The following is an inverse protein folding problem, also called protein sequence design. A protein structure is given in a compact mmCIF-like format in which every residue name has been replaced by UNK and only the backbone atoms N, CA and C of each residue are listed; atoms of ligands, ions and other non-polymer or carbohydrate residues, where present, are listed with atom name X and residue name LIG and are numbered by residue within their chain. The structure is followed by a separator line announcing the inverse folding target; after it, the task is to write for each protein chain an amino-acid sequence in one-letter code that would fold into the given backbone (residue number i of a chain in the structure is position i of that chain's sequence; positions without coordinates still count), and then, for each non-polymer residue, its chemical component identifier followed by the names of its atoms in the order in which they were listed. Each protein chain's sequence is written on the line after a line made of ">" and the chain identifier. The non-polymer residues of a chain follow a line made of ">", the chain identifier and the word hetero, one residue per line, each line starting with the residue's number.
data_IF_605694131582
#
_entry.id   IF_605694131582
#
_cell.length_a   1.000
_cell.length_b   1.000
_cell.length_c   1.000
_cell.angle_alpha   90.00
_cell.angle_beta   90.00
_cell.angle_gamma   90.00
#
_symmetry.space_group_name_H-M   'P 1'
#
loop_
_entity.id
_entity.type
_entity.pdbx_description
1 polymer ?
#
# COMPACT_ATOMS: atom_id res chain seq x y z
N UNK A 1 -16.30 -3.68 -6.34
CA UNK A 1 -15.29 -2.34 -6.71
C UNK A 1 -14.57 -3.17 -6.99
N UNK A 2 -13.51 -4.31 -7.00
CA UNK A 2 -12.73 -4.66 -7.82
C UNK A 2 -13.10 -5.17 -9.37
N UNK A 3 -13.99 -6.33 -9.49
CA UNK A 3 -14.49 -6.50 -10.55
C UNK A 3 -14.70 -5.61 -11.33
N UNK A 4 -15.22 -4.22 -11.01
CA UNK A 4 -16.06 -3.17 -11.79
C UNK A 4 -14.76 -2.66 -12.64
N UNK A 5 -13.64 -2.46 -12.08
CA UNK A 5 -12.32 -2.19 -12.48
C UNK A 5 -11.58 -2.85 -13.65
N UNK A 6 -11.88 -4.30 -14.21
CA UNK A 6 -11.52 -5.03 -14.82
C UNK A 6 -11.95 -4.91 -16.51
N UNK A 7 -11.51 -4.76 -17.10
CA UNK A 7 -11.95 -3.83 -18.36
C UNK A 7 -11.97 -5.31 -19.23
N UNK A 8 -11.29 -6.47 -18.74
CA UNK A 8 -10.83 -7.57 -20.18
C UNK A 8 -12.00 -8.60 -20.33
N UNK A 9 -12.31 -8.78 -20.99
CA UNK A 9 -13.25 -9.81 -21.82
C UNK A 9 -12.45 -11.41 -21.51
N UNK A 10 -13.06 -11.91 -20.51
CA UNK A 10 -12.79 -13.23 -19.78
C UNK A 10 -13.71 -14.28 -19.84
N UNK A 11 -13.26 -14.95 -20.32
CA UNK A 11 -13.80 -16.53 -21.34
C UNK A 11 -14.23 -17.15 -19.54
N UNK A 12 -15.68 -17.16 -19.44
CA UNK A 12 -15.96 -17.34 -18.60
C UNK A 12 -16.23 -18.88 -18.04
N UNK A 13 -15.61 -19.80 -17.35
CA UNK A 13 -15.46 -21.11 -16.92
C UNK A 13 -16.98 -21.24 -16.32
N UNK A 14 -17.50 -22.46 -16.85
CA UNK A 14 -19.32 -23.25 -15.77
C UNK A 14 -19.00 -23.20 -14.58
N UNK A 15 -18.17 -23.19 -13.66
CA UNK A 15 -17.67 -23.92 -12.21
C UNK A 15 -16.63 -23.61 -11.66
N UNK A 16 -15.69 -23.75 -12.19
CA UNK A 16 -14.14 -23.54 -12.00
C UNK A 16 -13.18 -22.61 -12.44
N UNK A 17 -12.29 -21.55 -11.63
CA UNK A 17 -11.67 -20.71 -12.11
C UNK A 17 -9.85 -20.90 -11.77
N UNK A 18 -9.32 -20.86 -12.80
CA UNK A 18 -7.84 -21.10 -12.62
C UNK A 18 -6.90 -19.58 -12.18
N UNK A 19 -6.38 -19.11 -11.44
CA UNK A 19 -5.95 -17.87 -11.20
C UNK A 19 -3.97 -18.70 -11.14
N UNK A 20 -3.33 -18.00 -12.25
CA UNK A 20 -1.98 -18.20 -11.76
C UNK A 20 -1.27 -16.69 -11.89
N UNK A 21 -0.60 -17.18 -11.09
CA UNK A 21 0.37 -16.12 -9.85
C UNK A 21 1.69 -15.46 -11.18
N UNK A 22 2.05 -14.57 -11.71
CA UNK A 22 3.00 -14.32 -12.14
C UNK A 22 4.65 -14.50 -11.36
N UNK A 23 5.48 -14.69 -12.35
CA UNK A 23 6.57 -14.50 -11.58
C UNK A 23 7.26 -13.54 -10.95
N UNK A 24 6.69 -12.19 -11.03
CA UNK A 24 6.67 -11.22 -10.31
C UNK A 24 5.15 -10.53 -9.81
N UNK A 25 5.25 -10.95 -8.95
CA UNK A 25 3.75 -10.59 -8.20
C UNK A 25 3.92 -9.22 -6.77
N UNK A 26 4.18 -8.12 -7.82
CA UNK A 26 4.31 -6.82 -6.79
C UNK A 26 3.93 -6.06 -7.40
N UNK A 27 3.26 -5.09 -6.85
CA UNK A 27 2.61 -3.55 -6.79
C UNK A 27 3.79 -2.81 -6.98
N UNK A 28 4.71 -2.80 -6.47
CA UNK A 28 6.15 -2.08 -6.59
C UNK A 28 6.57 -2.22 -7.56
N UNK A 29 7.25 -3.59 -8.16
CA UNK A 29 7.52 -3.75 -9.09
C UNK A 29 7.00 -3.76 -10.45
N UNK A 30 5.90 -4.73 -10.64
CA UNK A 30 4.93 -4.97 -11.59
C UNK A 30 3.81 -4.51 -11.54
N UNK A 31 3.60 -3.25 -11.18
CA UNK A 31 1.89 -3.78 -10.82
C UNK A 31 0.95 -3.40 -11.75
N UNK A 32 0.91 -3.37 -13.22
CA UNK A 32 0.56 -3.88 -13.88
C UNK A 32 -0.02 -5.35 -13.99
N UNK A 33 0.68 -6.09 -14.00
CA UNK A 33 0.24 -7.65 -14.44
C UNK A 33 -0.15 -8.10 -12.90
N UNK A 34 -0.22 -7.21 -11.73
CA UNK A 34 -0.15 -7.43 -10.37
C UNK A 34 -1.40 -7.25 -10.51
N UNK A 35 -2.07 -6.03 -10.83
CA UNK A 35 -3.68 -5.60 -10.68
C UNK A 35 -3.99 -6.40 -11.49
N UNK A 36 -3.53 -6.66 -13.29
CA UNK A 36 -4.38 -7.86 -13.99
C UNK A 36 -5.01 -9.16 -13.69
N UNK A 37 -4.03 -9.63 -12.89
CA UNK A 37 -4.54 -10.91 -12.54
C UNK A 37 -5.49 -10.83 -11.09
N UNK A 38 -5.23 -9.77 -10.33
CA UNK A 38 -6.17 -9.57 -8.98
C UNK A 38 -7.91 -9.03 -10.02
N UNK A 39 -7.69 -7.91 -10.60
CA UNK A 39 -8.64 -7.74 -10.99
C UNK A 39 -9.33 -8.87 -12.40
N UNK A 40 -8.53 -9.36 -12.82
CA UNK A 40 -9.27 -10.63 -13.19
C UNK A 40 -10.06 -11.91 -12.56
N UNK A 41 -9.31 -12.27 -11.69
CA UNK A 41 -10.02 -13.43 -10.36
C UNK A 41 -11.39 -12.56 -9.92
N UNK A 42 -11.10 -11.12 -9.55
CA UNK A 42 -12.20 -10.69 -8.59
C UNK A 42 -13.65 -10.47 -9.95
N UNK A 43 -13.67 -10.19 -11.23
CA UNK A 43 -14.57 -10.57 -12.24
C UNK A 43 -14.82 -11.68 -12.15
N UNK A 44 -14.31 -12.89 -12.35
CA UNK A 44 -14.36 -14.45 -12.44
C UNK A 44 -15.02 -14.18 -11.16
N UNK A 45 -15.15 -13.82 -9.91
CA UNK A 45 -15.71 -14.60 -8.83
C UNK A 45 -16.66 -13.88 -8.78
N UNK A 46 -17.41 -12.32 -9.17
CA UNK A 46 -18.49 -12.05 -9.25
C UNK A 46 -19.67 -12.38 -10.20
N UNK A 47 -18.79 -12.59 -11.41
CA UNK A 47 -20.03 -13.01 -12.69
C UNK A 47 -19.95 -14.62 -12.77
N UNK A 48 -19.23 -15.57 -11.97
CA UNK A 48 -19.77 -16.71 -11.75
C UNK A 48 -19.68 -17.45 -10.51
N UNK A 49 -21.08 -18.37 -10.26
CA UNK A 49 -21.25 -19.35 -9.21
C UNK A 49 -20.15 -20.61 -9.08
N UNK A 50 -18.34 -20.10 -8.91
CA UNK A 50 -17.45 -20.65 -8.98
C UNK A 50 -17.80 -21.96 -7.54
N UNK A 51 -17.64 -23.12 -8.16
CA UNK A 51 -17.28 -24.81 -6.96
C UNK A 51 -15.86 -24.50 -6.57
N UNK A 52 -15.28 -24.18 -7.56
CA UNK A 52 -13.78 -24.50 -7.31
C UNK A 52 -12.69 -23.75 -7.79
N UNK A 53 -11.67 -23.42 -7.48
CA UNK A 53 -10.78 -21.87 -7.69
C UNK A 53 -9.14 -22.78 -7.31
N UNK A 54 -8.33 -23.08 -8.32
CA UNK A 54 -7.09 -23.22 -8.27
C UNK A 54 -6.11 -21.78 -8.41
N UNK A 55 -5.37 -21.73 -7.11
CA UNK A 55 -4.52 -20.45 -7.17
C UNK A 55 -3.04 -21.49 -7.75
N UNK A 56 -2.62 -20.97 -8.46
CA UNK A 56 -1.36 -21.47 -9.04
C UNK A 56 0.15 -20.40 -8.71
N UNK A 57 0.77 -20.74 -7.62
CA UNK A 57 1.81 -19.95 -7.49
C UNK A 57 3.41 -20.51 -7.94
N UNK A 58 3.46 -21.40 -8.50
CA UNK A 58 4.48 -22.33 -9.14
C UNK A 58 5.66 -21.62 -9.75
N UNK A 59 5.13 -20.58 -10.14
CA UNK A 59 6.19 -19.78 -10.88
C UNK A 59 6.12 -18.68 -10.43
N UNK A 60 5.56 -18.10 -9.26
CA UNK A 60 6.30 -17.21 -7.97
C UNK A 60 7.45 -16.78 -7.56
N UNK A 61 8.63 -15.55 -8.37
CA UNK A 61 9.99 -15.88 -8.22
C UNK A 61 10.12 -14.44 -7.00
N UNK A 62 8.95 -13.25 -6.84
CA UNK A 62 9.26 -12.55 -6.05
C UNK A 62 7.53 -11.86 -6.33
N UNK A 63 7.63 -11.56 -4.94
CA UNK A 63 6.36 -10.86 -4.62
C UNK A 63 6.37 -10.04 -3.53
N UNK A 64 5.78 -9.08 -3.40
CA UNK A 64 5.36 -8.03 -2.15
C UNK A 64 3.72 -8.44 -1.40
N UNK A 65 4.22 -7.78 -0.46
CA UNK A 65 2.86 -8.24 0.45
C UNK A 65 1.61 -7.48 0.24
N UNK A 66 1.90 -6.40 -0.43
CA UNK A 66 0.39 -5.84 -0.89
C UNK A 66 -0.76 -6.34 -2.17
N UNK A 67 0.22 -6.66 -3.23
CA UNK A 67 -0.08 -7.86 -4.10
C UNK A 67 -0.83 -8.78 -3.83
N UNK A 68 0.02 -9.80 -2.88
CA UNK A 68 -0.83 -10.80 -2.40
C UNK A 68 -1.89 -10.55 -1.00
N UNK A 69 -1.91 -9.76 -0.32
CA UNK A 69 -2.99 -9.02 0.42
C UNK A 69 -3.73 -9.01 -0.55
N UNK A 70 -3.91 -8.16 -1.56
CA UNK A 70 -5.01 -7.96 -2.24
C UNK A 70 -6.20 -9.24 -3.07
N UNK A 71 -4.66 -9.71 -3.43
CA UNK A 71 -5.21 -10.70 -4.28
C UNK A 71 -6.10 -12.14 -3.14
N UNK A 72 -5.72 -12.48 -2.18
CA UNK A 72 -5.99 -13.26 -0.94
C UNK A 72 -7.64 -12.73 -0.43
N UNK A 73 -7.68 -11.32 -0.37
CA UNK A 73 -8.82 -10.79 -0.17
C UNK A 73 -9.94 -10.94 -0.78
N UNK A 74 -9.85 -10.87 -2.26
CA UNK A 74 -10.19 -11.56 -3.50
C UNK A 74 -11.09 -13.03 -2.81
N UNK A 75 -10.33 -13.68 -2.90
CA UNK A 75 -10.50 -15.06 -2.08
C UNK A 75 -11.13 -15.47 -1.23
N UNK A 76 -10.97 -14.96 -0.23
CA UNK A 76 -11.80 -14.78 1.29
C UNK A 76 -13.23 -14.17 1.21
N UNK A 77 -13.44 -12.80 0.49
CA UNK A 77 -14.61 -12.58 -0.01
C UNK A 77 -15.39 -13.26 -0.64
N UNK A 78 -14.86 -13.94 -1.87
CA UNK A 78 -15.22 -14.96 -2.22
C UNK A 78 -16.04 -16.10 -1.53
N UNK A 79 -15.00 -16.62 -0.68
CA UNK A 79 -15.83 -17.52 0.51
C UNK A 79 -16.81 -17.12 0.90
N UNK A 80 -16.36 -15.99 2.01
CA UNK A 80 -17.25 -15.76 2.59
C UNK A 80 -19.09 -15.31 1.96
N UNK A 81 -19.05 -14.75 0.97
CA UNK A 81 -19.98 -14.50 0.20
C UNK A 81 -20.81 -16.32 -0.07
N UNK A 82 -19.76 -17.09 -0.44
CA UNK A 82 -20.44 -18.60 -0.95
C UNK A 82 -20.92 -19.30 0.24
N UNK A 83 -20.45 -19.37 1.59
CA UNK A 83 -20.96 -19.45 2.66
C UNK A 83 -22.64 -18.56 3.04
N UNK A 84 -22.15 -17.40 3.12
CA UNK A 84 -24.09 -16.71 3.57
C UNK A 84 -24.95 -17.22 2.28
N UNK A 85 -24.32 -17.48 1.02
CA UNK A 85 -25.30 -18.30 0.04
C UNK A 85 -25.33 -19.70 0.13
N UNK A 86 -24.95 -19.98 1.36
CA UNK A 86 -25.14 -21.87 1.61
C UNK A 86 -24.61 -22.94 0.87
N UNK A 87 -23.36 -22.15 0.25
CA UNK A 87 -22.70 -23.02 -0.71
C UNK A 87 -21.10 -22.45 -0.63
N UNK A 88 -20.42 -23.30 -0.70
CA UNK A 88 -19.06 -23.81 -0.20
C UNK A 88 -17.85 -24.18 -1.32
N UNK A 89 -16.84 -23.33 -1.88
CA UNK A 89 -16.23 -23.15 -3.07
C UNK A 89 -15.16 -24.19 -2.49
N UNK A 90 -13.90 -24.78 -3.06
CA UNK A 90 -12.94 -25.86 -3.05
C UNK A 90 -11.95 -24.52 -3.39
N UNK A 91 -10.97 -24.20 -2.91
CA UNK A 91 -9.49 -24.01 -2.72
C UNK A 91 -8.67 -24.94 -2.86
N UNK A 92 -7.82 -25.06 -4.02
CA UNK A 92 -6.57 -25.75 -4.11
C UNK A 92 -5.42 -25.00 -4.49
N UNK A 93 -4.31 -25.43 -5.42
CA UNK A 93 -3.26 -24.64 -5.78
C UNK A 93 -1.82 -25.29 -5.74
N UNK A 94 -0.90 -24.52 -6.07
CA UNK A 94 0.92 -24.94 -6.35
C UNK A 94 1.10 -23.96 -5.31
N UNK A 95 2.12 -24.44 -4.38
CA UNK A 95 3.18 -23.21 -3.67
C UNK A 95 4.09 -22.92 -5.08
N UNK A 96 4.61 -21.73 -4.40
CA UNK A 96 6.29 -21.54 -4.82
C UNK A 96 6.90 -22.14 -5.09
N UNK A 97 7.91 -22.54 -5.86
CA UNK A 97 9.35 -23.35 -5.72
C UNK A 97 10.19 -22.61 -4.69
N UNK A 98 10.42 -21.15 -4.48
CA UNK A 98 11.38 -20.92 -3.51
C UNK A 98 10.90 -20.88 -1.64
N UNK A 99 11.39 -21.77 -1.20
CA UNK A 99 10.83 -22.22 0.53
C UNK A 99 10.51 -20.94 1.25
N UNK A 100 10.90 -19.53 1.09
CA UNK A 100 10.46 -18.22 1.81
C UNK A 100 9.47 -17.87 1.37
N UNK A 101 9.11 -18.03 -0.05
CA UNK A 101 7.92 -17.56 -0.23
C UNK A 101 6.90 -18.62 -0.53
N UNK A 102 7.29 -19.90 0.14
CA UNK A 102 5.82 -20.75 0.38
C UNK A 102 5.45 -20.61 1.76
N UNK A 103 6.62 -20.19 2.92
CA UNK A 103 6.30 -19.79 4.03
C UNK A 103 5.21 -19.04 4.42
N UNK A 104 6.07 -17.78 3.42
CA UNK A 104 5.34 -16.87 3.18
C UNK A 104 3.47 -16.90 2.95
N UNK A 105 3.59 -17.37 1.89
CA UNK A 105 2.06 -18.10 1.68
C UNK A 105 1.33 -18.68 2.78
N UNK A 106 1.54 -19.63 3.54
CA UNK A 106 1.42 -20.29 4.30
C UNK A 106 1.04 -19.48 5.64
N UNK A 107 2.12 -18.79 6.31
CA UNK A 107 2.42 -17.94 7.56
C UNK A 107 0.73 -16.31 6.90
N UNK A 108 1.14 -15.66 5.84
CA UNK A 108 0.36 -14.81 6.08
C UNK A 108 -0.87 -14.78 4.74
N UNK A 109 -0.47 -15.36 3.85
CA UNK A 109 -1.07 -15.32 2.34
C UNK A 109 -2.20 -16.52 1.63
N UNK A 110 -2.75 -16.43 1.20
CA UNK A 110 -4.45 -17.55 0.91
C UNK A 110 -4.39 -18.36 1.94
N UNK A 111 -3.47 -19.19 2.62
CA UNK A 111 -3.96 -20.54 3.43
C UNK A 111 -3.61 -20.06 4.52
N UNK A 112 -3.68 -18.93 5.03
CA UNK A 112 -3.90 -18.34 6.25
C UNK A 112 -5.49 -17.44 6.06
N UNK A 113 -5.75 -17.02 4.99
CA UNK A 113 -7.10 -16.14 4.99
C UNK A 113 -7.84 -17.19 4.82
N UNK A 114 -7.68 -18.28 3.72
CA UNK A 114 -8.59 -19.33 4.24
C UNK A 114 -8.99 -20.53 5.18
N UNK A 115 -8.12 -20.44 6.22
CA UNK A 115 -7.84 -21.01 6.99
C UNK A 115 -7.75 -22.73 6.88
N UNK A 116 -7.09 -22.65 5.44
CA UNK A 116 -7.23 -24.46 5.34
C UNK A 116 -6.00 -25.20 6.61
N UNK A 117 -6.48 -25.83 7.52
CA UNK A 117 -6.46 -26.48 8.60
C UNK A 117 -5.17 -27.61 8.41
N UNK A 118 -4.45 -27.97 7.24
CA UNK A 118 -4.01 -29.31 6.64
C UNK A 118 -2.52 -28.58 6.19
N UNK A 119 -2.50 -27.19 6.09
CA UNK A 119 -1.65 -26.42 5.53
C UNK A 119 -1.19 -25.46 6.07
N UNK A 120 -1.44 -25.30 7.34
CA UNK A 120 -0.93 -24.69 8.91
C UNK A 120 0.62 -24.82 9.10
N UNK A 121 1.20 -24.07 8.32
CA UNK A 121 2.67 -24.18 9.47
C UNK A 121 3.07 -24.52 10.65
N UNK A 122 4.29 -25.74 10.40
CA UNK A 122 3.94 -26.04 11.82
C UNK A 122 5.45 -25.12 12.68
N UNK A 123 5.33 -25.55 13.86
CA UNK A 123 5.70 -24.42 14.77
C UNK A 123 7.58 -24.13 14.86
N UNK A 124 8.09 -25.21 13.84
CA UNK A 124 9.42 -25.09 13.20
C UNK A 124 9.26 -24.07 11.94
N UNK A 125 8.64 -24.26 11.15
CA UNK A 125 8.03 -23.50 10.33
C UNK A 125 8.03 -21.96 10.13
N UNK A 126 7.60 -21.65 11.35
CA UNK A 126 6.79 -20.44 12.09
C UNK A 126 7.97 -19.84 12.85
N UNK A 127 8.79 -20.38 13.00
CA UNK A 127 10.49 -19.86 13.87
C UNK A 127 11.01 -18.75 13.03
N UNK A 128 11.23 -17.62 13.63
CA UNK A 128 11.60 -16.43 12.79
C UNK A 128 10.84 -15.65 11.88
N UNK A 129 9.37 -15.98 12.45
CA UNK A 129 8.39 -15.63 10.63
C UNK A 129 7.35 -14.06 11.91
N UNK A 130 7.86 -12.95 11.80
CA UNK A 130 6.92 -12.41 12.43
C UNK A 130 5.33 -11.72 11.41
N UNK A 131 4.27 -11.53 11.61
CA UNK A 131 2.82 -11.31 10.92
C UNK A 131 1.96 -10.31 11.65
N UNK A 132 1.67 -9.08 11.28
CA UNK A 132 0.40 -8.18 11.43
C UNK A 132 -0.28 -8.47 10.76
N UNK A 133 -1.64 -8.36 11.03
CA UNK A 133 -2.86 -8.61 9.94
C UNK A 133 -4.12 -8.45 10.33
N UNK A 134 -4.63 -6.94 10.04
CA UNK A 134 -5.68 -6.31 10.75
C UNK A 134 -6.80 -5.67 9.77
N UNK A 135 -7.65 -5.89 9.76
CA UNK A 135 -8.84 -5.06 9.30
C UNK A 135 -10.26 -4.46 9.78
N UNK A 136 -10.52 -3.24 9.10
CA UNK A 136 -11.93 -2.56 9.40
C UNK A 136 -12.65 -2.85 8.55
N UNK A 137 -13.89 -3.39 8.77
CA UNK A 137 -15.23 -3.47 7.68
C UNK A 137 -16.32 -3.00 7.75
N UNK A 138 -17.12 -2.23 6.83
CA UNK A 138 -18.29 -1.19 7.47
C UNK A 138 -19.72 -1.91 7.42
N UNK A 139 -19.45 -3.88 7.57
CA UNK A 139 -20.64 -4.48 7.65
C UNK A 139 -20.90 -4.59 9.65
N UNK A 140 -20.24 -3.68 10.32
CA UNK A 140 -20.78 -4.29 11.96
C UNK A 140 -21.36 -2.75 12.34
N UNK A 141 -22.04 -2.20 12.51
CA UNK A 141 -23.10 -1.54 13.40
C UNK A 141 -23.18 -0.24 13.92
N UNK A 142 -23.98 0.38 14.71
CA UNK A 142 -23.58 2.06 14.32
C UNK A 142 -22.77 2.56 15.13
N UNK A 143 -21.87 3.74 15.21
CA UNK A 143 -21.05 4.77 15.96
C UNK A 143 -21.34 3.75 17.45
N UNK A 144 -20.40 3.24 17.44
CA UNK A 144 -19.96 2.77 18.74
C UNK A 144 -18.63 3.40 19.08
N UNK A 145 -18.36 4.56 20.40
CA UNK A 145 -17.35 5.38 20.68
C UNK A 145 -16.25 4.32 20.74
N UNK A 146 -15.73 3.30 20.61
CA UNK A 146 -14.78 2.18 20.42
C UNK A 146 -14.45 2.01 18.87
N UNK A 147 -15.39 2.80 18.28
CA UNK A 147 -14.33 2.41 16.79
C UNK A 147 -12.86 3.33 16.65
N UNK A 148 -13.24 4.78 17.43
CA UNK A 148 -11.75 5.89 17.35
C UNK A 148 -10.70 5.06 18.31
N UNK A 149 -10.99 4.64 19.50
CA UNK A 149 -10.28 3.66 19.91
C UNK A 149 -9.80 2.18 19.11
N UNK A 150 -10.36 1.46 18.00
CA UNK A 150 -10.38 0.64 17.29
C UNK A 150 -9.08 0.85 16.54
N UNK A 151 -9.13 1.82 15.52
CA UNK A 151 -7.80 2.65 14.84
C UNK A 151 -6.39 3.29 15.74
N UNK A 152 -6.82 3.68 16.66
CA UNK A 152 -5.72 4.07 17.14
C UNK A 152 -5.04 2.58 18.11
N UNK A 153 -5.84 2.05 18.37
CA UNK A 153 -5.00 0.45 19.03
C UNK A 153 -4.73 -0.11 17.83
N UNK A 154 -5.11 -0.28 16.62
CA UNK A 154 -4.28 -0.95 15.40
C UNK A 154 -3.18 -0.10 14.89
N UNK A 155 -3.22 1.47 15.21
CA UNK A 155 -1.65 1.76 15.24
C UNK A 155 -0.48 1.28 15.96
N UNK A 156 -1.10 0.97 17.06
CA UNK A 156 -0.24 1.05 18.18
C UNK A 156 0.04 -0.38 18.22
N UNK A 157 -0.47 -1.02 17.57
CA UNK A 157 -0.08 -2.60 17.57
C UNK A 157 0.75 -2.67 16.66
N UNK A 158 0.52 -2.12 15.40
CA UNK A 158 1.41 -1.87 14.35
C UNK A 158 2.70 -1.67 14.07
N UNK A 159 3.14 -0.24 15.38
CA UNK A 159 4.17 0.01 15.80
C UNK A 159 4.71 -1.30 16.63
N UNK A 160 4.05 -1.54 17.27
CA UNK A 160 4.85 -2.50 18.10
C UNK A 160 5.46 -3.87 17.36
N UNK A 161 4.80 -3.94 16.27
CA UNK A 161 5.00 -5.20 15.50
C UNK A 161 6.24 -5.26 14.44
N UNK A 162 6.13 -3.57 14.28
CA UNK A 162 7.80 -3.07 13.65
C UNK A 162 8.93 -2.98 14.33
N UNK A 163 8.42 -2.23 15.83
CA UNK A 163 9.61 -2.57 16.47
C UNK A 163 10.15 -4.00 16.73
N UNK A 164 8.82 -4.68 17.11
CA UNK A 164 9.60 -6.42 16.92
C UNK A 164 10.49 -6.77 16.19
N UNK A 165 10.04 -6.37 14.90
CA UNK A 165 11.01 -6.65 13.66
C UNK A 165 12.23 -6.08 13.72
N UNK A 166 12.42 -5.01 14.38
CA UNK A 166 13.43 -4.36 14.11
C UNK A 166 14.76 -5.37 15.19
N UNK A 167 13.81 -5.12 16.55
CA UNK A 167 14.29 -6.07 17.58
C UNK A 167 15.07 -7.18 17.19
N UNK A 168 14.82 -7.94 16.11
CA UNK A 168 15.40 -9.83 15.80
C UNK A 168 16.70 -8.96 15.40
N UNK A 169 17.07 -7.83 15.06
CA UNK A 169 18.38 -7.41 14.48
C UNK A 169 18.80 -6.47 15.45
N UNK A 170 18.67 -6.23 16.46
CA UNK A 170 19.33 -5.49 17.17
C UNK A 170 19.15 -4.51 17.30
N UNK A 171 17.82 -3.61 16.66
CA UNK A 171 17.73 -2.69 16.68
C UNK A 171 16.20 -2.42 16.97
N UNK A 172 16.16 -0.97 17.34
CA UNK A 172 14.94 -0.29 17.92
C UNK A 172 14.49 1.03 17.45
N UNK A 173 13.18 0.96 17.46
CA UNK A 173 12.73 2.65 17.34
C UNK A 173 12.67 3.27 18.49
N UNK A 174 13.74 4.81 18.55
CA UNK A 174 13.15 5.67 20.10
C UNK A 174 11.95 5.73 20.18
N UNK A 175 11.96 6.44 21.34
CA UNK A 175 10.55 6.87 22.27
C UNK A 175 9.53 7.75 21.17
N UNK A 176 10.87 8.82 20.75
CA UNK A 176 10.18 9.74 19.47
C UNK A 176 9.80 9.27 18.64
N UNK A 177 10.38 8.20 17.70
CA UNK A 177 9.99 7.68 16.79
C UNK A 177 8.95 6.37 16.62
N UNK A 178 8.69 6.12 18.00
CA UNK A 178 7.49 5.16 17.97
C UNK A 178 6.36 6.16 18.22
N UNK A 179 6.16 7.35 18.67
CA UNK A 179 5.51 8.28 18.92
C UNK A 179 4.53 8.90 17.27
N UNK A 180 5.74 9.33 16.75
CA UNK A 180 5.47 9.71 15.09
C UNK A 180 5.25 8.55 14.27
N UNK A 181 5.52 7.31 14.12
CA UNK A 181 5.10 5.99 13.69
C UNK A 181 3.75 6.41 13.73
N UNK A 182 3.15 5.67 15.16
CA UNK A 182 2.18 5.70 15.81
C UNK A 182 1.16 6.61 15.03
N UNK A 183 1.52 8.16 15.30
CA UNK A 183 0.33 9.45 14.77
C UNK A 183 0.71 8.76 12.85
N UNK A 184 1.71 8.59 12.43
CA UNK A 184 1.48 8.49 11.06
C UNK A 184 0.74 7.25 10.31
N UNK A 185 0.77 6.47 10.73
CA UNK A 185 -0.12 5.56 10.98
C UNK A 185 -1.74 5.86 11.00
N UNK A 186 -1.70 6.35 12.44
CA UNK A 186 -3.31 6.56 12.65
C UNK A 186 -3.74 7.57 11.46
N UNK A 187 -3.12 8.71 11.12
CA UNK A 187 -3.23 9.61 10.05
C UNK A 187 -3.39 8.60 8.63
N UNK A 188 -2.73 7.84 8.61
CA UNK A 188 -3.03 6.63 7.01
C UNK A 188 -4.21 6.46 7.30
N UNK A 189 -4.38 5.51 8.33
CA UNK A 189 -5.99 4.82 8.47
C UNK A 189 -7.00 5.89 8.28
N UNK A 190 -6.71 7.34 9.29
CA UNK A 190 -7.83 8.21 9.22
C UNK A 190 -8.16 8.78 7.61
N UNK A 191 -7.47 8.31 6.73
CA UNK A 191 -6.97 9.36 5.71
C UNK A 191 -8.19 7.88 4.67
N UNK A 192 -8.51 6.96 4.91
CA UNK A 192 -8.74 6.04 4.81
C UNK A 192 -10.36 5.59 5.09
N UNK A 193 -10.21 6.15 6.30
CA UNK A 193 -11.93 6.43 6.59
C UNK A 193 -12.64 7.13 6.47
N UNK A 194 -12.32 8.91 6.12
CA UNK A 194 -12.76 10.39 5.50
C UNK A 194 -12.62 10.36 4.33
N UNK A 195 -11.98 9.42 3.67
CA UNK A 195 -11.47 10.26 2.15
C UNK A 195 -12.40 8.86 1.13
N UNK A 196 -12.18 7.84 1.36
CA UNK A 196 -12.52 6.70 0.51
C UNK A 196 -13.97 6.66 0.23
N UNK A 197 -14.70 7.10 0.68
CA UNK A 197 -16.45 6.99 0.88
C UNK A 197 -16.93 5.84 1.00
N UNK A 198 -15.97 4.74 1.48
CA UNK A 198 -16.24 3.34 1.65
C UNK A 198 -15.19 2.99 2.87
N UNK A 199 -15.87 2.31 4.20
CA UNK A 199 -14.88 2.00 5.31
C UNK A 199 -14.51 0.84 4.95
N UNK A 200 -13.44 0.66 4.59
CA UNK A 200 -12.61 -1.06 4.41
C UNK A 200 -11.17 -0.38 4.08
N UNK A 201 -10.60 -1.03 5.59
CA UNK A 201 -9.00 -0.23 5.08
C UNK A 201 -8.30 -1.88 5.69
N UNK A 202 -7.56 -1.98 5.33
CA UNK A 202 -6.34 -3.21 5.79
C UNK A 202 -5.10 -2.93 5.67
N UNK A 203 -4.11 -3.39 7.00
CA UNK A 203 -2.93 -3.17 7.19
C UNK A 203 -1.94 -4.44 7.71
N UNK A 204 -1.13 -4.62 7.27
CA UNK A 204 -0.40 -6.10 7.02
C UNK A 204 0.72 -5.61 7.25
N UNK A 205 1.64 -6.43 7.99
CA UNK A 205 2.66 -6.30 8.35
C UNK A 205 3.52 -8.25 8.18
N UNK A 206 4.86 -7.89 7.47
CA UNK A 206 5.75 -9.06 7.20
C UNK A 206 6.76 -9.11 7.27
N UNK A 207 8.18 -10.10 8.54
CA UNK A 207 8.54 -10.54 8.50
C UNK A 207 9.42 -11.88 8.20
N UNK A 208 10.40 -12.28 7.48
CA UNK A 208 10.95 -13.49 7.50
C UNK A 208 12.72 -13.88 7.77
N UNK A 209 12.71 -13.91 9.27
CA UNK A 209 14.13 -13.94 9.74
C UNK A 209 14.90 -15.09 9.13
N UNK A 210 14.36 -15.82 8.63
CA UNK A 210 14.90 -17.43 8.33
C UNK A 210 15.82 -17.52 6.66
N UNK A 211 15.42 -16.78 6.08
CA UNK A 211 16.01 -16.19 5.08
C UNK A 211 17.62 -14.97 5.58
N UNK A 212 18.49 -15.42 4.44
CA UNK A 212 19.98 -14.25 4.45
C UNK A 212 19.56 -13.00 4.59
N UNK A 213 18.87 -12.63 3.85
CA UNK A 213 18.32 -10.98 3.75
C UNK A 213 17.05 -10.64 3.72
N UNK A 214 16.70 -10.70 5.03
CA UNK A 214 15.53 -10.28 6.53
C UNK A 214 14.62 -9.20 5.42
N UNK A 215 13.32 -9.32 4.61
CA UNK A 215 12.83 -8.22 4.14
C UNK A 215 11.82 -7.87 4.76
N UNK A 216 11.83 -6.78 5.50
CA UNK A 216 10.01 -6.24 6.67
C UNK A 216 9.35 -5.69 5.00
N UNK A 217 8.40 -6.07 5.27
CA UNK A 217 6.82 -6.03 4.26
C UNK A 217 6.27 -5.33 5.07
N UNK A 218 5.57 -4.22 4.03
CA UNK A 218 4.62 -3.12 4.77
C UNK A 218 3.43 -3.43 4.08
N UNK A 219 1.86 -3.28 3.90
CA UNK A 219 0.92 -3.45 3.23
C UNK A 219 -0.48 -2.20 4.08
N UNK A 220 -0.69 -1.39 3.29
CA UNK A 220 -1.55 -0.39 3.77
C UNK A 220 -2.62 -0.24 2.60
N UNK A 221 -3.97 -0.86 2.72
CA UNK A 221 -4.91 -0.05 1.27
C UNK A 221 -6.57 -0.16 1.81
N UNK A 222 -6.81 0.70 1.26
CA UNK A 222 -8.44 1.10 1.34
C UNK A 222 -9.27 0.74 0.13
N UNK A 223 -10.66 0.26 0.09
CA UNK A 223 -11.68 0.83 -1.33
C UNK A 223 -12.18 1.94 -0.55
N UNK A 224 -12.67 2.39 -2.03
CA UNK A 224 -13.64 3.89 -2.09
C UNK A 224 -12.87 4.38 -3.51
N UNK A 225 -13.31 5.69 -3.23
CA UNK A 225 -12.42 6.61 -4.21
C UNK A 225 -11.03 6.72 -4.18
N UNK A 226 -10.23 6.87 -5.27
CA UNK A 226 -8.76 7.44 -5.34
C UNK A 226 -8.76 8.75 -4.75
N UNK A 227 -7.42 8.98 -4.68
CA UNK A 227 -7.04 10.52 -4.39
C UNK A 227 -7.51 11.18 -5.45
N UNK A 228 -7.20 10.81 -6.74
CA UNK A 228 -7.26 12.11 -8.04
C UNK A 228 -8.74 11.97 -7.87
N UNK A 229 -10.12 11.05 -7.68
CA UNK A 229 -11.44 11.07 -7.55
C UNK A 229 -11.88 12.56 -6.57
N UNK A 230 -11.20 12.09 -5.71
CA UNK A 230 -11.56 13.06 -4.25
C UNK A 230 -11.41 14.47 -4.85
N UNK A 231 -10.29 14.94 -5.14
CA UNK A 231 -10.06 15.82 -5.83
C UNK A 231 -10.68 17.12 -6.79
N UNK A 232 -10.95 15.97 -7.63
CA UNK A 232 -11.57 15.82 -9.10
C UNK A 232 -13.29 16.04 -8.81
N UNK A 233 -13.91 15.40 -7.68
CA UNK A 233 -14.89 15.50 -7.35
C UNK A 233 -15.13 17.25 -6.10
N UNK A 234 -14.28 17.80 -6.29
CA UNK A 234 -14.44 19.34 -5.43
C UNK A 234 -15.25 20.18 -6.36
N UNK A 235 -16.06 21.47 -5.39
CA UNK A 235 -16.75 22.22 -6.14
C UNK A 235 -15.19 23.38 -6.95
N UNK A 236 -15.53 23.61 -8.11
CA UNK A 236 -14.24 24.55 -8.79
C UNK A 236 -14.51 25.67 -8.14
N UNK A 237 -14.77 26.25 -7.03
CA UNK A 237 -14.72 27.40 -6.08
C UNK A 237 -14.27 26.68 -4.85
N UNK A 238 -14.30 25.51 -4.42
CA UNK A 238 -13.36 25.44 -3.44
C UNK A 238 -12.39 25.08 -3.09
N UNK A 239 -11.84 25.85 -1.51
CA UNK A 239 -10.88 26.16 -1.29
C UNK A 239 -9.59 25.30 -1.96
N UNK A 240 -9.42 24.17 -1.50
CA UNK A 240 -8.26 23.14 -2.60
C UNK A 240 -8.20 23.42 -3.48
N UNK A 241 -9.73 23.14 -4.27
CA UNK A 241 -9.03 23.50 -5.95
C UNK A 241 -8.30 24.93 -6.52
N UNK A 242 -8.75 26.14 -5.72
CA UNK A 242 -8.12 27.19 -5.87
C UNK A 242 -6.64 26.89 -5.84
N UNK A 243 -6.06 26.14 -4.87
CA UNK A 243 -4.69 25.88 -4.42
C UNK A 243 -3.88 24.85 -5.36
N UNK A 244 -4.67 24.25 -6.20
CA UNK A 244 -4.07 22.91 -6.78
C UNK A 244 -4.58 23.59 -8.73
N UNK A 245 -5.60 24.77 -8.54
CA UNK A 245 -6.20 24.39 -10.11
C UNK A 245 -5.19 25.18 -11.23
N UNK A 246 -3.83 26.11 -10.91
CA UNK A 246 -2.98 26.72 -11.69
C UNK A 246 -1.75 25.48 -12.09
N UNK A 247 -1.65 24.65 -10.74
CA UNK A 247 -0.55 23.48 -11.37
C UNK A 247 -1.16 22.74 -11.99
N UNK A 248 -2.56 22.50 -11.85
CA UNK A 248 -3.44 21.76 -12.90
C UNK A 248 -3.49 22.41 -14.21
N UNK A 249 -3.64 23.71 -14.64
CA UNK A 249 -3.74 24.00 -15.49
C UNK A 249 -2.34 24.69 -16.84
N UNK A 250 -1.43 24.61 -15.68
CA UNK A 250 -0.38 24.98 -16.45
C UNK A 250 0.60 23.81 -16.99
N UNK A 251 -0.12 22.56 -16.70
CA UNK A 251 0.42 21.00 -17.16
C UNK A 251 -0.98 20.93 -18.28
N UNK A 252 -1.87 21.56 -18.44
CA UNK A 252 -2.97 21.45 -19.29
C UNK A 252 -2.76 22.15 -20.58
N UNK A 253 -2.16 23.63 -20.30
CA UNK A 253 -2.22 24.55 -21.35
C UNK A 253 -0.54 24.62 -22.28
N UNK A 254 0.53 24.47 -21.16
CA UNK A 254 1.51 23.70 -22.55
C UNK A 254 1.16 22.76 -23.45
N UNK A 255 1.90 22.67 -24.53
CA UNK A 255 1.84 21.39 -25.77
C UNK A 255 2.21 20.22 -25.55
N UNK A 256 2.34 19.86 -24.18
CA UNK A 256 2.93 18.78 -23.01
C UNK A 256 1.39 17.67 -22.38
N UNK A 257 0.47 17.73 -23.34
CA UNK A 257 -0.10 16.05 -23.47
C UNK A 257 0.58 15.56 -24.64
N UNK A 258 1.59 15.36 -24.70
CA UNK A 258 2.49 14.87 -25.10
C UNK A 258 1.90 13.09 -24.61
N UNK A 259 2.01 11.98 -25.15
CA UNK A 259 2.02 10.56 -24.99
C UNK A 259 2.87 10.54 -23.75
N UNK A 260 1.92 10.27 -22.22
CA UNK A 260 2.20 10.11 -20.98
C UNK A 260 1.95 10.59 -19.62
N UNK A 261 1.54 11.86 -19.97
CA UNK A 261 0.25 12.05 -18.28
C UNK A 261 -0.91 12.40 -18.47
N UNK A 262 -1.68 12.32 -17.95
CA UNK A 262 -3.00 12.26 -17.76
C UNK A 262 -3.29 13.31 -16.21
N UNK A 263 -4.21 14.15 -16.29
CA UNK A 263 -4.62 14.90 -14.85
C UNK A 263 -4.84 14.15 -13.67
N UNK A 264 -5.46 12.73 -13.71
CA UNK A 264 -5.27 12.02 -12.52
C UNK A 264 -3.80 11.61 -12.01
N UNK A 265 -2.90 11.52 -12.83
CA UNK A 265 -1.90 11.18 -12.82
C UNK A 265 -1.26 12.78 -11.78
N UNK A 266 -1.51 13.96 -12.37
CA UNK A 266 -1.04 15.08 -11.78
C UNK A 266 -1.77 15.45 -10.32
N UNK A 267 -3.01 15.26 -9.91
CA UNK A 267 -4.24 15.28 -8.99
C UNK A 267 -3.26 13.87 -8.38
N UNK A 268 -3.06 13.08 -8.03
CA UNK A 268 -2.37 12.02 -6.87
C UNK A 268 -1.34 12.32 -6.80
N UNK A 269 -0.40 13.29 -7.67
CA UNK A 269 1.11 13.42 -7.37
C UNK A 269 0.94 15.06 -6.44
N UNK A 270 -0.07 16.10 -6.47
CA UNK A 270 -0.10 17.18 -5.94
C UNK A 270 -0.97 17.23 -4.48
N UNK A 271 -1.80 15.78 -4.52
CA UNK A 271 -2.29 15.64 -3.36
C UNK A 271 -1.04 14.88 -2.40
N UNK A 272 0.54 14.37 -2.47
CA UNK A 272 1.35 14.05 -1.73
C UNK A 272 1.51 15.45 -1.03
N UNK A 273 1.39 16.60 -1.42
CA UNK A 273 2.34 17.99 -0.74
C UNK A 273 1.61 18.64 0.21
N UNK A 274 2.23 19.20 1.02
CA UNK A 274 1.62 19.36 2.49
C UNK A 274 0.48 20.38 2.08
N UNK A 275 -0.46 20.32 2.99
CA UNK A 275 -1.74 21.60 3.51
C UNK A 275 -2.49 20.82 2.26
N UNK A 276 -2.30 19.87 0.87
CA UNK A 276 -3.32 20.10 -0.20
C UNK A 276 -4.25 18.29 0.68
N UNK A 277 -5.64 18.77 0.65
CA UNK A 277 -6.70 17.74 1.37
C UNK A 277 -8.07 18.04 0.39
N UNK A 278 -8.62 17.11 0.10
CA UNK A 278 -9.90 17.47 -0.16
C UNK A 278 -11.16 17.82 0.58
N UNK A 279 -10.07 17.62 2.00
CA UNK A 279 -11.37 18.52 3.33
C UNK A 279 -11.20 19.51 3.47
N UNK A 280 -9.77 20.07 2.89
CA UNK A 280 -10.12 21.62 3.51
C UNK A 280 -10.51 22.76 2.94
N UNK A 281 -11.35 23.54 3.77
CA UNK A 281 -11.90 24.38 3.47
C UNK A 281 -11.95 25.70 3.60
N UNK A 282 -10.73 26.27 4.26
CA UNK A 282 -10.07 27.50 4.43
C UNK A 282 -8.37 27.53 4.85
N UNK A 283 -8.18 28.37 4.70
CA UNK A 283 -6.41 28.70 5.16
C UNK A 283 -6.11 28.24 6.43
N UNK A 284 -7.16 28.03 7.91
CA UNK A 284 -6.99 27.33 8.93
C UNK A 284 -7.46 26.03 9.12
N UNK A 285 -7.15 25.16 7.95
CA UNK A 285 -7.40 23.58 7.93
C UNK A 285 -5.79 23.15 7.57
N UNK A 286 -5.69 22.37 8.28
CA UNK A 286 -3.92 22.10 8.16
C UNK A 286 -4.05 20.79 7.60
N UNK A 287 -4.95 19.98 6.83
CA UNK A 287 -4.98 18.43 6.61
C UNK A 287 -4.01 18.42 5.25
N UNK A 288 -3.17 17.03 5.33
CA UNK A 288 -2.61 16.95 4.28
C UNK A 288 -1.16 16.73 4.54
N UNK A 289 -1.14 16.56 6.32
CA UNK A 289 0.31 16.07 6.86
C UNK A 289 0.31 14.60 6.53
N UNK A 290 0.26 14.38 6.83
CA UNK A 290 -0.02 12.10 6.54
C UNK A 290 1.02 11.96 5.60
N UNK A 291 0.43 11.85 4.38
CA UNK A 291 1.27 11.62 3.19
C UNK A 291 2.88 11.79 3.16
N UNK A 292 3.12 13.46 3.53
CA UNK A 292 4.53 13.72 3.92
C UNK A 292 5.24 13.56 4.60
N UNK A 293 4.34 13.40 5.79
CA UNK A 293 5.20 12.65 7.16
C UNK A 293 5.80 10.68 6.57
N UNK A 294 4.56 9.88 6.32
CA UNK A 294 5.13 8.78 5.43
C UNK A 294 5.84 9.11 4.65
N UNK A 295 6.25 10.33 3.83
CA UNK A 295 7.13 9.81 2.83
C UNK A 295 8.29 10.25 3.33
N UNK A 296 8.89 10.95 4.79
CA UNK A 296 10.01 11.50 5.42
C UNK A 296 10.42 9.81 6.23
N UNK A 297 9.32 9.64 6.60
CA UNK A 297 9.43 7.97 7.38
C UNK A 297 10.19 7.65 6.84
N UNK A 298 9.72 7.11 5.12
CA UNK A 298 10.51 6.00 4.85
C UNK A 298 11.68 6.60 3.85
N UNK A 299 12.37 7.98 3.82
CA UNK A 299 13.15 8.58 2.95
C UNK A 299 14.02 8.06 4.70
N UNK A 300 14.03 8.39 5.82
CA UNK A 300 14.63 8.04 6.80
C UNK A 300 14.97 6.34 7.03
N UNK A 301 13.88 5.42 6.81
CA UNK A 301 14.45 4.22 6.85
C UNK A 301 15.16 3.51 5.16
N UNK A 302 14.80 4.42 4.58
CA UNK A 302 16.22 4.19 3.02
C UNK A 302 17.06 4.74 3.19
N UNK A 303 17.52 5.35 3.85
CA UNK A 303 19.17 5.96 4.31
C UNK A 303 19.83 5.57 5.48
N UNK A 304 18.92 4.58 6.44
CA UNK A 304 19.88 3.17 7.16
C UNK A 304 20.19 2.17 6.80
N UNK A 305 19.08 1.89 5.72
CA UNK A 305 18.93 0.70 4.78
C UNK A 305 20.07 0.85 4.03
N UNK A 306 20.47 1.74 3.28
CA UNK A 306 21.31 2.42 1.89
C UNK A 306 22.76 2.06 2.73
N UNK A 307 22.73 2.00 4.06
CA UNK A 307 23.92 2.12 4.61
C UNK A 307 24.73 0.59 4.78
N UNK A 308 24.21 -0.34 4.94
CA UNK A 308 23.94 -1.59 5.71
C UNK A 308 23.88 -2.81 4.35
N UNK A 309 22.99 -2.56 3.37
CA UNK A 309 22.86 -3.90 2.30
C UNK A 309 22.61 -3.17 1.20
N UNK A 310 23.30 -3.91 0.42
CA UNK A 310 23.28 -4.16 -1.48
C UNK A 310 21.59 -3.76 -1.94
N UNK A 311 20.84 -4.23 -1.43
CA UNK A 311 19.06 -3.97 -1.73
C UNK A 311 18.80 -2.62 -0.70
N UNK A 312 17.95 -2.09 -1.94
CA UNK A 312 17.39 -1.08 -1.12
C UNK A 312 15.98 -0.80 -0.97
N UNK A 313 15.74 0.09 0.41
CA UNK A 313 14.24 0.35 0.25
C UNK A 313 13.41 0.50 -0.63
N UNK A 314 12.23 0.32 -0.65
CA UNK A 314 11.18 0.54 -1.68
C UNK A 314 10.28 1.04 -1.15
N UNK A 315 9.26 1.81 -1.78
CA UNK A 315 7.89 2.70 -1.40
C UNK A 315 6.76 2.68 -2.77
N UNK A 316 6.05 2.41 -3.17
CA UNK A 316 4.74 2.74 -3.67
C UNK A 316 3.56 3.18 -3.04
N UNK A 317 2.82 4.46 -4.31
CA UNK A 317 1.59 4.47 -3.94
C UNK A 317 0.85 4.39 -5.04
N UNK A 318 -0.39 3.24 -4.84
CA UNK A 318 -1.28 2.98 -6.00
C UNK A 318 -2.08 3.51 -5.83
N UNK A 319 -2.44 4.41 -6.18
CA UNK A 319 -4.08 4.84 -6.10
C UNK A 319 -5.10 5.52 -7.72
N UNK A 320 -6.33 4.70 -7.28
CA UNK A 320 -6.98 4.54 -8.81
C UNK A 320 -6.05 3.76 -9.94
N UNK A 321 -5.92 4.45 -11.03
CA UNK A 321 -4.60 4.22 -12.12
C UNK A 321 -3.29 4.87 -11.79
N UNK A 322 -2.99 5.92 -11.00
CA UNK A 322 -1.72 6.30 -11.03
C UNK A 322 -1.32 5.67 -10.10
N UNK A 323 0.45 5.35 -10.25
CA UNK A 323 1.52 4.28 -9.24
C UNK A 323 2.83 5.44 -9.14
N UNK A 324 2.90 5.79 -7.78
CA UNK A 324 4.12 6.46 -7.97
C UNK A 324 4.98 5.44 -7.13
N UNK A 325 6.50 5.21 -7.13
CA UNK A 325 7.72 4.75 -7.28
C UNK A 325 8.54 5.59 -6.45
N UNK A 326 9.15 5.11 -5.05
CA UNK A 326 9.59 5.68 -3.93
C UNK A 326 11.09 5.01 -4.47
N UNK A 327 12.08 5.16 -4.80
CA UNK A 327 13.52 4.29 -4.40
C UNK A 327 14.57 5.20 -4.21
N UNK A 328 14.27 6.68 -3.09
CA UNK A 328 15.29 7.36 -2.80
C UNK A 328 16.04 7.90 -3.87
N UNK A 329 15.57 8.15 -5.09
CA UNK A 329 16.06 9.04 -6.25
C UNK A 329 15.48 10.12 -6.20
N UNK A 330 14.27 10.22 -5.96
CA UNK A 330 14.30 11.41 -5.21
C UNK A 330 13.03 11.87 -4.27
N UNK A 331 13.41 13.12 -3.95
CA UNK A 331 13.05 13.57 -2.01
C UNK A 331 12.75 14.51 -2.08
N UNK A 332 11.65 14.11 -1.07
CA UNK A 332 11.10 15.31 -0.19
C UNK A 332 12.28 16.68 0.26
N UNK A 333 11.96 18.03 -0.50
CA UNK A 333 13.28 18.95 0.44
C UNK A 333 12.16 20.39 0.21
N UNK A 334 12.54 21.26 1.11
CA UNK A 334 12.14 22.05 1.43
C UNK A 334 11.83 23.22 0.11
N UNK A 335 10.80 23.69 0.03
CA UNK A 335 10.34 24.49 -0.76
C UNK A 335 10.23 26.33 -0.15
N UNK A 336 10.78 27.60 -0.88
CA UNK A 336 10.50 28.84 0.06
C UNK A 336 8.94 28.89 -0.49
N UNK A 337 7.95 28.68 -1.03
CA UNK A 337 6.95 28.72 -1.39
C UNK A 337 5.90 27.90 -0.73
N UNK A 338 6.40 26.51 -0.64
CA UNK A 338 5.06 25.51 -0.28
C UNK A 338 5.61 24.63 1.39
N UNK A 339 6.71 24.84 1.67
CA UNK A 339 6.96 24.09 2.68
C UNK A 339 7.88 23.00 2.23
N UNK A 340 7.22 21.77 2.02
CA UNK A 340 8.16 20.33 1.70
C UNK A 340 7.52 20.31 0.35
N UNK A 341 7.91 19.64 -0.65
CA UNK A 341 7.83 19.47 -2.37
C UNK A 341 8.69 18.17 -2.13
N UNK A 342 8.10 17.36 -3.69
CA UNK A 342 8.34 16.10 -3.90
C UNK A 342 7.71 16.20 -5.19
N UNK A 343 8.72 16.31 -6.40
CA UNK A 343 7.90 16.47 -7.78
C UNK A 343 8.50 15.64 -8.39
N UNK A 344 9.49 14.74 -8.32
CA UNK A 344 9.77 13.48 -8.62
C UNK A 344 10.91 14.07 -10.05
N UNK A 345 10.91 15.29 -10.59
CA UNK A 345 12.15 15.70 -11.40
C UNK A 345 12.92 15.99 -10.99
N UNK A 346 14.55 15.99 -11.79
CA UNK A 346 15.89 17.11 -11.35
C UNK A 346 15.75 18.01 -10.67
N UNK A 347 14.86 18.83 -10.72
CA UNK A 347 15.07 20.25 -10.29
C UNK A 347 14.12 20.35 -9.03
N UNK A 348 13.08 18.99 -8.94
CA UNK A 348 12.40 19.15 -7.89
C UNK A 348 11.05 19.85 -7.75
N UNK A 349 11.17 20.29 -8.96
CA UNK A 349 9.96 21.55 -9.16
C UNK A 349 8.06 21.44 -9.95
N UNK A 350 7.54 21.41 -8.88
CA UNK A 350 6.31 21.33 -9.58
C UNK A 350 5.66 22.01 -11.08
N UNK A 351 6.42 22.96 -11.77
CA UNK A 351 6.61 23.50 -12.39
C UNK A 351 7.36 22.34 -13.68
N UNK A 352 7.86 21.35 -13.36
CA UNK A 352 8.21 20.70 -14.59
C UNK A 352 7.39 19.28 -14.39
N UNK A 353 7.50 18.35 -15.38
CA UNK A 353 7.12 17.12 -15.70
C UNK A 353 8.00 16.22 -14.86
N UNK A 354 7.34 15.34 -14.06
CA UNK A 354 7.60 13.97 -13.55
C UNK A 354 8.39 13.46 -14.29
N UNK A 355 8.95 12.68 -13.71
CA UNK A 355 9.95 11.13 -14.15
C UNK A 355 8.93 10.23 -14.19
N UNK A 356 8.70 10.14 -15.69
CA UNK A 356 7.59 8.57 -15.78
C UNK A 356 7.75 7.19 -15.69
N UNK A 357 8.95 7.20 -15.02
CA UNK A 357 9.52 6.25 -14.90
C UNK A 357 9.09 6.03 -13.50
N UNK A 358 9.09 7.09 -12.15
CA UNK A 358 8.63 6.88 -11.22
C UNK A 358 7.12 7.10 -11.07
N UNK A 359 6.54 8.27 -12.03
CA UNK A 359 4.95 8.56 -11.68
C UNK A 359 4.37 7.90 -12.92
N UNK A 360 4.18 6.85 -12.81
CA UNK A 360 3.47 6.48 -14.13
C UNK A 360 1.91 6.10 -13.99
N UNK A 361 1.37 6.09 -15.01
CA UNK A 361 -0.05 5.77 -15.42
C UNK A 361 -0.35 4.91 -15.90
N UNK A 362 -1.38 3.58 -15.08
CA UNK A 362 -1.77 2.39 -15.45
C UNK A 362 -2.66 2.40 -16.58
N UNK A 363 -3.12 3.29 -17.72
CA UNK A 363 -4.13 3.42 -18.54
C UNK A 363 -5.43 2.87 -18.10
N UNK A 364 -6.31 2.02 -18.72
CA UNK A 364 -7.33 1.51 -18.25
C UNK A 364 -7.70 0.99 -16.76
N UNK A 365 -6.62 0.52 -16.31
CA UNK A 365 -6.54 -0.32 -15.50
C UNK A 365 -6.68 0.67 -14.03
N UNK A 366 -7.37 0.20 -13.08
CA UNK A 366 -7.18 1.03 -11.62
C UNK A 366 -7.61 0.14 -10.99
N UNK A 367 -6.82 0.53 -9.86
CA UNK A 367 -7.57 0.03 -8.23
C UNK A 367 -8.70 0.63 -7.41
N UNK A 368 -9.71 0.45 -7.19
CA UNK A 368 -10.57 1.42 -6.43
C UNK A 368 -10.46 1.61 -5.39
N UNK A 369 -9.48 2.69 -4.97
CA UNK A 369 -9.08 2.99 -3.44
C UNK A 369 -7.46 3.01 -3.62
N UNK A 370 -6.78 3.16 -2.32
CA UNK A 370 -5.46 3.60 -2.09
C UNK A 370 -4.62 2.17 -1.92
N UNK A 371 -3.29 2.02 -2.10
CA UNK A 371 -2.61 1.20 -1.83
C UNK A 371 -1.25 1.85 -1.73
N UNK A 372 -0.84 1.51 -0.30
CA UNK A 372 0.12 1.70 0.11
C UNK A 372 1.45 0.23 0.50
N UNK A 373 2.47 0.46 -0.53
CA UNK A 373 3.69 -0.98 -0.02
C UNK A 373 4.76 -0.19 -0.30
N UNK A 374 5.07 -1.21 1.38
CA UNK A 374 6.45 -0.21 1.36
C UNK A 374 7.33 -2.01 1.85
N UNK A 375 8.91 -1.82 1.80
CA UNK A 375 9.74 -2.88 1.41
C UNK A 375 11.19 -2.66 1.96
N UNK A 376 11.56 -2.93 3.29
CA UNK A 376 13.05 -2.74 3.40
C UNK A 376 14.25 -3.65 3.83
N UNK A 377 15.36 -3.82 3.22
CA UNK A 377 15.72 -4.95 4.20
C UNK A 377 16.44 -4.43 5.35
N UNK A 378 16.72 -5.77 6.78
CA UNK A 378 16.77 -5.30 7.45
C UNK A 378 18.10 -6.56 7.77
N UNK A 379 19.18 -5.66 7.83
CA UNK A 379 20.75 -6.06 7.60
C UNK A 379 20.65 -6.47 8.98
N UNK A 380 21.57 -7.52 9.20
CA UNK A 380 22.20 -8.62 10.69
C UNK A 380 23.11 -7.69 11.14
N UNK A 381 23.90 -6.55 10.40
CA UNK A 381 25.15 -6.25 10.50
C UNK A 381 25.74 -5.02 11.43
N UNK A 382 24.69 -4.28 11.70
CA UNK A 382 24.63 -2.80 12.64
C UNK A 382 23.83 -3.06 13.93
N UNK A 383 23.80 -2.95 15.27
CA UNK A 383 22.94 -2.45 16.44
C UNK A 383 22.97 -0.80 16.23
N UNK A 384 22.28 -0.02 15.78
CA UNK A 384 22.29 1.08 15.75
C UNK A 384 20.14 1.54 15.80
N UNK A 385 20.10 2.10 16.65
CA UNK A 385 18.99 3.30 17.10
C UNK A 385 18.38 4.23 16.07
N UNK A 386 17.51 3.43 15.42
CA UNK A 386 16.35 4.85 14.41
C UNK A 386 16.33 5.56 15.23
N UNK A 387 16.61 6.87 15.13
CA UNK A 387 16.12 7.95 15.21
C UNK A 387 17.35 9.28 16.03
N UNK A 388 18.55 8.77 16.01
CA UNK A 388 19.72 9.52 16.58
C UNK A 388 19.90 10.97 15.63
N UNK A 389 19.65 12.05 15.73
CA UNK A 389 20.17 13.30 15.83
C UNK A 389 21.03 13.48 16.07
N UNK A 390 22.36 13.60 15.34
CA UNK A 390 23.07 14.08 15.47
C UNK A 390 23.41 15.65 15.91
N UNK A 391 22.76 16.42 15.21
CA UNK A 391 22.83 17.74 15.16
C UNK A 391 21.69 18.39 15.66
N UNK A 392 21.29 17.85 16.61
CA UNK A 392 20.55 18.92 17.84
C UNK A 392 21.43 19.39 19.43
N UNK A 393 21.88 21.10 19.12
CA UNK A 393 23.09 21.13 20.31
C UNK A 393 21.94 21.37 21.35
N UNK A 394 22.36 20.63 22.42
CA UNK A 394 21.54 20.47 23.99
C UNK A 394 21.56 22.10 24.24
N UNK A 395 20.07 22.38 24.46
CA UNK A 395 19.76 23.45 25.02
C UNK A 395 19.66 23.72 25.87
N UNK A 396 20.05 23.71 27.66
CA UNK A 396 19.89 23.60 28.72
C UNK A 396 19.31 24.24 28.77
#
# INVERSE_FOLDING_TARGET
>A
MLADCCTADLKLPRTGAKVVVPPTFSIIDDPVTALQVILSFAKLARENRLRTVEIDHSRMQVCDLAANAVLDLVASELSTEARQRGSKIRFFGRYPIPTHLKRFVQCIGIVKQLSIAHEVPSPEEKNGVRVFDKRKRHYHDPVDPTQADFKSRVAVDFVDHINGCLNDHGRALTPAAVHKLCVYIGEILGNAEDHAGFEDWTIQGYLDNAVNTPMCEIAIFNFGASIAETLTGLPADSYTWRQISSYVLMHRGAKLFRAGWRERDLLTLIALQGNVSSKNRSEKDTRGQGTVDLIEFFQKVYEECAKDSGEAAKMAILSGSTHILFDGKYRLSGSPERGKVIAFNAENTLYKQPDSSYVKSLGTLKFPGTIISIRFPLSTTSTVALGVNRNEPNRD
#
